data_IF_007910132668
#
_entry.id   IF_007910132668
#
_cell.length_a   1.000
_cell.length_b   1.000
_cell.length_c   1.000
_cell.angle_alpha   90.00
_cell.angle_beta   90.00
_cell.angle_gamma   90.00
#
_symmetry.space_group_name_H-M   'P 1'
#
loop_
_entity.id
_entity.type
_entity.pdbx_description
1 polymer ?
#
# COMPACT_ATOMS: atom_id res chain seq x y z
N UNK A 1 19.91 18.58 -27.93
CA UNK A 1 19.34 18.38 -26.67
C UNK A 1 17.98 17.46 -26.20
N UNK A 2 17.16 17.93 -27.36
CA UNK A 2 15.97 17.08 -27.05
C UNK A 2 15.92 15.40 -27.29
N UNK A 3 16.83 15.09 -28.24
CA UNK A 3 16.61 13.65 -28.58
C UNK A 3 17.55 12.61 -27.36
N UNK A 4 18.38 12.99 -26.72
CA UNK A 4 19.20 12.18 -25.58
C UNK A 4 18.42 11.94 -24.06
N UNK A 5 17.24 12.69 -24.36
CA UNK A 5 16.41 12.49 -23.08
C UNK A 5 15.06 11.87 -23.31
N UNK A 6 15.03 11.31 -24.90
CA UNK A 6 14.47 10.32 -24.98
C UNK A 6 14.66 8.79 -25.03
N UNK A 7 16.31 9.02 -25.52
CA UNK A 7 16.94 7.15 -25.32
C UNK A 7 16.57 7.05 -23.62
N UNK A 8 17.16 8.01 -22.67
CA UNK A 8 17.50 7.94 -21.37
C UNK A 8 15.89 7.32 -20.34
N UNK A 9 15.11 8.37 -21.57
CA UNK A 9 13.75 7.89 -20.96
C UNK A 9 12.98 6.30 -21.08
N UNK A 10 13.46 5.92 -22.48
CA UNK A 10 13.00 4.49 -23.12
C UNK A 10 13.85 3.43 -22.32
N UNK A 11 15.14 3.60 -21.77
CA UNK A 11 16.16 2.81 -20.81
C UNK A 11 16.26 3.14 -19.84
N UNK A 12 15.38 4.06 -18.96
CA UNK A 12 15.20 4.12 -17.36
C UNK A 12 13.72 4.81 -17.78
N UNK A 13 12.88 3.57 -18.04
CA UNK A 13 11.57 4.18 -17.77
C UNK A 13 10.88 4.16 -16.23
N UNK A 14 11.58 3.94 -15.30
CA UNK A 14 11.27 4.22 -13.91
C UNK A 14 13.06 4.26 -13.23
N UNK A 15 13.27 5.50 -12.88
CA UNK A 15 14.63 5.14 -12.31
C UNK A 15 14.39 4.65 -10.72
N UNK A 16 13.72 5.37 -10.00
CA UNK A 16 13.81 4.64 -8.89
C UNK A 16 13.34 3.28 -9.00
N UNK A 17 12.80 2.76 -9.73
CA UNK A 17 12.10 1.34 -9.55
C UNK A 17 13.49 0.61 -10.07
N UNK A 18 14.18 0.81 -10.93
CA UNK A 18 15.53 0.28 -11.13
C UNK A 18 16.77 0.34 -9.80
N UNK A 19 16.58 1.24 -9.46
CA UNK A 19 17.84 1.74 -8.26
C UNK A 19 16.98 0.44 -6.77
N UNK A 20 15.84 0.37 -7.12
CA UNK A 20 14.55 -0.28 -5.24
C UNK A 20 15.08 -1.70 -5.86
N UNK A 21 15.04 -2.10 -7.05
CA UNK A 21 15.02 -3.66 -7.72
C UNK A 21 16.62 -4.00 -7.76
N UNK A 22 17.12 -3.00 -7.85
CA UNK A 22 19.26 -3.56 -8.15
C UNK A 22 19.63 -3.28 -6.76
N UNK A 23 19.28 -2.87 -5.20
CA UNK A 23 19.01 -2.77 -4.07
C UNK A 23 18.14 -4.16 -3.28
N UNK A 24 17.04 -4.61 -3.65
CA UNK A 24 16.40 -5.34 -3.54
C UNK A 24 17.52 -6.87 -3.80
N UNK A 25 17.72 -6.63 -4.91
CA UNK A 25 18.57 -8.28 -5.45
C UNK A 25 19.78 -8.20 -4.79
N UNK A 26 20.86 -6.92 -4.27
CA UNK A 26 21.94 -7.14 -3.72
C UNK A 26 21.65 -7.73 -2.31
N UNK A 27 20.76 -7.20 -1.67
CA UNK A 27 20.22 -7.35 -0.35
C UNK A 27 19.71 -8.99 -0.09
N UNK A 28 19.00 -9.40 -1.48
CA UNK A 28 18.41 -11.16 -0.96
C UNK A 28 19.89 -11.54 -0.90
N UNK A 29 20.74 -11.62 -2.59
CA UNK A 29 21.75 -12.05 -2.60
C UNK A 29 23.15 -12.43 -1.12
N UNK A 30 22.59 -11.26 -0.55
CA UNK A 30 23.86 -10.88 0.69
C UNK A 30 25.14 -11.11 -0.13
N UNK A 31 25.28 -10.99 -1.23
CA UNK A 31 26.82 -10.71 -1.58
C UNK A 31 27.14 -9.57 -2.69
N UNK A 32 28.06 -8.77 -2.95
CA UNK A 32 28.37 -7.89 -3.54
C UNK A 32 29.83 -8.32 -4.72
N UNK A 33 29.49 -9.78 -4.95
CA UNK A 33 30.22 -9.97 -5.67
C UNK A 33 30.28 -9.27 -7.21
N UNK A 34 31.52 -9.45 -8.26
CA UNK A 34 31.25 -8.90 -9.98
C UNK A 34 29.66 -9.57 -10.08
N UNK A 35 29.50 -10.37 -10.20
CA UNK A 35 28.41 -11.34 -10.95
C UNK A 35 27.39 -11.13 -10.21
N UNK A 36 26.93 -10.70 -9.07
CA UNK A 36 25.82 -10.55 -8.44
C UNK A 36 25.55 -8.74 -8.71
N UNK A 37 26.81 -8.10 -8.87
CA UNK A 37 26.32 -6.68 -9.00
C UNK A 37 25.74 -6.64 -10.82
N UNK A 38 26.49 -7.21 -11.75
CA UNK A 38 26.38 -7.23 -12.61
C UNK A 38 24.32 -8.40 -13.13
N UNK A 39 24.20 -9.02 -12.38
CA UNK A 39 22.50 -9.21 -12.19
C UNK A 39 21.62 -8.12 -11.81
N UNK A 40 22.47 -7.92 -10.33
CA UNK A 40 21.41 -6.80 -10.11
C UNK A 40 21.33 -5.40 -11.14
N UNK A 41 21.91 -5.08 -12.10
CA UNK A 41 21.82 -4.08 -12.83
C UNK A 41 21.01 -4.51 -14.12
N UNK A 42 21.15 -5.75 -14.71
CA UNK A 42 20.79 -6.36 -15.46
C UNK A 42 18.88 -6.62 -15.30
N UNK A 43 18.52 -7.14 -14.22
CA UNK A 43 17.16 -7.20 -13.70
C UNK A 43 16.86 -5.74 -13.27
N UNK A 44 17.72 -5.02 -13.14
CA UNK A 44 17.06 -3.13 -12.13
C UNK A 44 17.02 -2.83 -13.84
N UNK A 45 17.43 -3.14 -14.42
CA UNK A 45 17.32 -2.09 -16.02
C UNK A 45 16.16 -3.06 -16.77
N UNK A 46 16.20 -4.31 -17.05
CA UNK A 46 15.30 -5.32 -17.98
C UNK A 46 13.85 -4.94 -17.14
N UNK A 47 13.92 -5.15 -16.26
CA UNK A 47 12.29 -5.21 -15.58
C UNK A 47 11.63 -4.33 -15.64
N UNK A 48 12.35 -3.33 -15.48
CA UNK A 48 11.54 -1.70 -15.59
C UNK A 48 10.85 -1.64 -17.49
N UNK A 49 11.44 -2.09 -17.60
CA UNK A 49 11.69 -1.85 -19.35
C UNK A 49 9.84 -2.87 -19.90
N UNK A 50 10.81 -4.38 -19.61
CA UNK A 50 9.84 -5.51 -20.06
C UNK A 50 8.32 -5.36 -19.21
N UNK A 51 7.91 -4.77 -17.88
CA UNK A 51 7.00 -4.35 -17.28
C UNK A 51 6.17 -2.83 -17.56
N UNK A 52 6.61 -2.01 -18.62
CA UNK A 52 6.59 -0.56 -18.92
C UNK A 52 5.14 -0.50 -19.41
N UNK A 53 4.82 -1.50 -20.12
CA UNK A 53 3.52 -1.49 -20.83
C UNK A 53 2.31 -1.79 -19.69
N UNK A 54 2.62 -2.65 -18.51
CA UNK A 54 1.83 -2.57 -17.53
C UNK A 54 1.84 -1.98 -16.54
N UNK A 55 2.65 -0.58 -16.50
CA UNK A 55 2.28 0.41 -15.58
C UNK A 55 1.38 0.60 -15.58
N UNK A 56 0.47 1.21 -14.13
CA UNK A 56 -0.90 1.93 -14.19
C UNK A 56 -0.45 3.15 -14.85
N UNK A 57 -1.73 4.57 -15.24
CA UNK A 57 -1.30 5.85 -15.06
C UNK A 57 -0.33 6.31 -14.10
N UNK A 58 0.47 7.23 -14.34
CA UNK A 58 0.99 7.92 -13.78
C UNK A 58 0.78 8.51 -12.78
N UNK A 59 1.34 7.90 -11.23
CA UNK A 59 1.73 8.47 -10.34
C UNK A 59 0.82 9.98 -9.56
N UNK A 60 0.10 10.77 -9.65
CA UNK A 60 0.29 11.92 -9.73
C UNK A 60 -0.25 12.39 -7.43
N UNK A 61 0.67 12.42 -7.09
CA UNK A 61 0.65 13.28 -5.40
C UNK A 61 0.61 14.59 -5.64
N UNK A 62 -0.91 14.83 -5.39
CA UNK A 62 -1.05 16.37 -5.10
C UNK A 62 -0.61 16.81 -4.09
N UNK A 63 -0.72 16.25 -2.63
CA UNK A 63 -0.58 16.76 -1.20
C UNK A 63 0.47 15.94 -0.99
N UNK A 64 1.99 16.17 -0.88
CA UNK A 64 3.20 15.38 -0.48
C UNK A 64 3.08 15.57 1.09
N UNK A 65 2.69 16.67 1.87
CA UNK A 65 2.39 16.37 2.90
C UNK A 65 1.60 15.65 3.76
N UNK A 66 0.34 15.86 3.46
CA UNK A 66 -0.53 14.86 3.34
C UNK A 66 -0.46 13.47 3.42
N UNK A 67 0.37 12.84 2.32
CA UNK A 67 0.75 11.77 2.35
C UNK A 67 1.92 11.04 3.22
N UNK A 68 2.98 12.51 3.75
CA UNK A 68 3.52 12.18 5.22
C UNK A 68 3.02 11.75 6.73
N UNK A 69 1.90 12.60 6.65
CA UNK A 69 1.43 12.61 7.71
C UNK A 69 0.71 11.52 7.46
N UNK A 70 -0.13 11.16 6.58
CA UNK A 70 -0.71 9.62 6.69
C UNK A 70 0.55 8.26 7.10
N UNK A 71 0.92 8.36 6.36
CA UNK A 71 2.32 7.24 6.70
C UNK A 71 2.51 7.56 8.00
N UNK A 72 2.81 8.33 9.10
CA UNK A 72 2.62 8.02 10.00
C UNK A 72 1.92 7.86 10.57
N UNK A 73 0.57 8.38 10.64
CA UNK A 73 -1.00 7.75 11.49
C UNK A 73 -0.99 6.37 11.17
N UNK A 74 -0.27 5.46 9.66
CA UNK A 74 -0.69 4.34 9.60
C UNK A 74 -0.08 3.36 10.37
N UNK A 75 1.43 4.08 10.49
CA UNK A 75 2.66 3.41 11.16
C UNK A 75 2.13 3.26 12.61
N UNK A 76 1.95 4.75 13.11
CA UNK A 76 1.54 4.14 14.66
C UNK A 76 -0.18 3.14 14.81
N UNK A 77 -0.75 3.41 13.96
CA UNK A 77 -1.86 2.67 14.08
C UNK A 77 -1.43 1.02 13.93
N UNK A 78 -0.64 0.78 12.84
CA UNK A 78 -0.03 -0.28 12.90
C UNK A 78 0.76 -0.96 14.75
N UNK A 79 1.36 -0.16 15.04
CA UNK A 79 2.16 -0.42 16.43
C UNK A 79 1.08 -0.39 17.53
N UNK A 80 -0.10 0.60 17.46
CA UNK A 80 -1.31 0.24 18.42
C UNK A 80 -1.87 -0.67 18.09
N UNK A 81 -2.22 -1.47 16.85
CA UNK A 81 -3.38 -2.36 16.57
C UNK A 81 -2.42 -3.96 16.87
N UNK A 82 -0.98 -3.71 16.78
CA UNK A 82 -0.04 -5.17 17.06
C UNK A 82 -0.67 -5.31 18.68
N UNK A 83 -0.37 -4.14 19.27
CA UNK A 83 -0.23 -4.27 21.11
C UNK A 83 -1.94 -4.77 21.01
N UNK A 84 -2.63 -4.22 20.31
CA UNK A 84 -4.26 -4.69 20.86
C UNK A 84 -4.83 -6.00 20.44
N UNK A 85 -4.28 -6.39 19.11
CA UNK A 85 -4.43 -7.98 18.93
C UNK A 85 -3.46 -8.92 19.60
N UNK A 86 -2.31 -8.27 20.02
CA UNK A 86 -1.52 -9.06 20.62
C UNK A 86 -2.18 -9.06 22.35
N UNK A 87 -2.64 -8.34 22.61
CA UNK A 87 -3.47 -8.63 24.20
C UNK A 87 -4.51 -9.52 24.16
N UNK A 88 -5.41 -9.21 22.82
CA UNK A 88 -6.64 -9.90 22.52
C UNK A 88 -6.49 -11.37 22.39
N UNK A 89 -5.71 -11.44 21.72
CA UNK A 89 -4.73 -13.15 21.73
C UNK A 89 -4.54 -13.86 23.04
N UNK A 90 -4.16 -13.12 23.86
CA UNK A 90 -3.37 -13.89 25.09
C UNK A 90 -4.74 -13.68 26.05
N UNK A 91 -5.66 -12.93 25.78
CA UNK A 91 -6.76 -12.87 26.59
C UNK A 91 -8.08 -13.79 26.35
N UNK A 92 -7.77 -14.39 24.92
CA UNK A 92 -8.63 -15.84 24.40
C UNK A 92 -9.24 -16.41 25.41
N UNK A 93 -9.09 -17.11 26.15
CA UNK A 93 -9.25 -17.52 27.59
C UNK A 93 -10.83 -17.33 28.04
N UNK A 94 -10.62 -15.95 27.90
CA UNK A 94 -11.76 -14.97 28.72
C UNK A 94 -12.72 -14.40 28.10
N UNK A 95 -12.36 -13.68 26.70
CA UNK A 95 -13.17 -13.33 26.08
C UNK A 95 -12.91 -13.87 24.34
N UNK A 96 -13.81 -14.34 23.98
CA UNK A 96 -13.60 -14.77 22.62
C UNK A 96 -14.13 -13.37 21.60
N UNK A 97 -13.21 -13.45 20.51
CA UNK A 97 -13.12 -11.90 19.84
C UNK A 97 -14.55 -12.10 19.21
N UNK A 98 -15.17 -10.92 18.95
CA UNK A 98 -16.35 -11.10 17.73
C UNK A 98 -15.76 -10.72 16.53
N UNK A 99 -15.15 -11.63 15.95
CA UNK A 99 -14.96 -11.42 14.34
C UNK A 99 -16.55 -10.98 13.39
N UNK A 100 -16.44 -10.03 13.27
CA UNK A 100 -17.42 -9.66 12.22
C UNK A 100 -17.19 -8.92 10.66
N UNK A 101 -17.75 -9.21 9.51
CA UNK A 101 -17.56 -9.02 8.27
C UNK A 101 -18.54 -7.78 8.56
N UNK A 102 -17.75 -6.10 7.56
CA UNK A 102 -18.67 -4.71 7.58
C UNK A 102 -18.17 -4.34 6.28
N UNK A 103 -19.25 -3.75 5.80
CA UNK A 103 -19.47 -3.10 4.36
C UNK A 103 -19.09 -1.80 4.23
N UNK A 104 -17.99 -1.34 3.92
CA UNK A 104 -17.84 -0.23 4.29
C UNK A 104 -18.11 0.77 2.97
N UNK A 105 -18.91 1.49 2.89
CA UNK A 105 -19.14 2.33 1.23
C UNK A 105 -18.22 3.62 0.92
N UNK A 106 -17.20 3.23 0.00
CA UNK A 106 -16.45 4.21 -0.42
C UNK A 106 -16.69 5.14 -1.70
N UNK A 107 -16.04 5.90 -1.24
CA UNK A 107 -16.46 7.01 -2.41
C UNK A 107 -14.85 7.07 -3.17
N UNK A 108 -14.20 6.88 -3.03
CA UNK A 108 -12.35 6.50 -3.47
C UNK A 108 -12.49 5.95 -5.00
N UNK A 109 -12.22 6.41 -6.11
CA UNK A 109 -12.36 6.56 -7.29
C UNK A 109 -11.01 5.71 -7.87
N UNK A 110 -9.90 6.98 -7.57
CA UNK A 110 -8.84 6.57 -7.80
C UNK A 110 -7.92 5.27 -7.96
N UNK A 111 -7.44 4.46 -8.65
CA UNK A 111 -6.81 3.14 -8.63
C UNK A 111 -5.49 3.01 -7.87
N UNK A 112 -4.92 4.04 -7.58
CA UNK A 112 -3.87 3.96 -6.75
C UNK A 112 -3.94 4.46 -5.26
N UNK A 113 -5.01 5.79 -5.69
CA UNK A 113 -5.63 5.68 -3.57
C UNK A 113 -6.82 4.21 -2.92
N UNK A 114 -7.34 3.13 -4.05
CA UNK A 114 -7.60 2.18 -3.78
C UNK A 114 -6.28 0.75 -3.39
N UNK A 115 -5.32 1.15 -4.53
CA UNK A 115 -4.03 0.20 -4.15
C UNK A 115 -3.62 0.96 -3.13
N UNK A 116 -3.39 2.11 -2.19
CA UNK A 116 -2.78 2.21 -1.04
C UNK A 116 -3.94 2.05 0.20
N UNK A 117 -5.08 2.24 0.12
CA UNK A 117 -6.48 1.67 1.04
C UNK A 117 -6.33 0.07 0.90
N UNK A 118 -5.79 -0.58 0.03
CA UNK A 118 -5.99 -2.17 0.39
C UNK A 118 -4.61 -2.72 1.21
N UNK A 119 -3.31 -1.45 0.65
CA UNK A 119 -2.45 -1.72 1.77
C UNK A 119 -2.00 -1.47 2.79
N UNK A 120 -2.73 -0.51 3.24
CA UNK A 120 -3.34 0.13 4.62
C UNK A 120 -3.86 -0.75 5.27
N UNK A 121 -4.66 -1.77 4.36
CA UNK A 121 -5.73 -2.31 5.33
C UNK A 121 -5.36 -3.45 5.80
N UNK A 122 -4.49 -4.41 5.07
CA UNK A 122 -3.07 -5.33 4.88
C UNK A 122 -2.46 -5.14 6.01
N UNK A 123 -1.33 -4.48 5.82
CA UNK A 123 -0.66 -3.73 6.90
C UNK A 123 -1.04 -3.67 8.44
N UNK A 124 -2.29 -3.08 8.57
CA UNK A 124 -2.60 -2.30 9.91
C UNK A 124 -3.41 -4.08 10.81
N UNK A 125 -3.27 -4.78 11.28
CA UNK A 125 -3.26 -5.82 12.38
C UNK A 125 -4.82 -5.97 12.92
N UNK A 126 -5.69 -6.95 12.64
CA UNK A 126 -6.96 -6.91 13.00
C UNK A 126 -8.27 -6.32 11.98
N UNK A 127 -7.94 -5.99 10.83
CA UNK A 127 -8.42 -6.32 9.56
C UNK A 127 -8.32 -6.46 7.97
N UNK A 128 -9.17 -7.41 7.15
CA UNK A 128 -8.85 -8.39 6.53
C UNK A 128 -9.48 -7.89 5.02
N UNK A 129 -8.89 -7.54 3.84
CA UNK A 129 -9.67 -7.09 2.99
C UNK A 129 -10.19 -8.50 2.52
N UNK A 130 -11.41 -8.39 1.87
CA UNK A 130 -12.07 -9.79 1.66
C UNK A 130 -12.35 -8.96 0.18
N UNK A 131 -13.28 -8.38 -0.18
CA UNK A 131 -13.65 -8.17 -1.48
C UNK A 131 -13.99 -6.75 -1.87
N UNK A 132 -14.07 -6.22 -2.99
CA UNK A 132 -14.73 -4.71 -3.55
C UNK A 132 -15.52 -4.81 -4.41
N UNK A 133 -16.36 -4.57 -4.57
CA UNK A 133 -17.82 -4.26 -5.03
C UNK A 133 -17.27 -4.08 -6.65
N UNK A 134 -17.82 -4.74 -7.81
CA UNK A 134 -17.40 -4.39 -8.97
C UNK A 134 -17.18 -3.01 -9.35
N UNK A 135 -18.07 -2.38 -9.02
CA UNK A 135 -18.22 -1.00 -9.04
C UNK A 135 -17.24 -0.01 -8.23
N UNK A 136 -16.48 -0.39 -7.76
CA UNK A 136 -15.62 -0.09 -6.31
C UNK A 136 -16.51 1.10 -5.82
N UNK A 137 -17.69 0.76 -5.34
CA UNK A 137 -18.51 1.24 -4.30
C UNK A 137 -18.52 0.99 -3.13
N UNK A 138 -18.27 -0.01 -2.69
CA UNK A 138 -18.08 -0.78 -1.36
C UNK A 138 -17.18 -1.49 -1.43
N UNK A 139 -16.52 -1.51 0.04
CA UNK A 139 -15.24 -2.78 0.53
C UNK A 139 -15.82 -3.71 1.75
N UNK A 140 -16.02 -5.24 1.03
CA UNK A 140 -16.05 -6.11 2.69
C UNK A 140 -14.81 -6.21 3.56
N UNK A 141 -14.46 -5.85 4.01
CA UNK A 141 -13.77 -5.81 5.36
C UNK A 141 -14.20 -7.51 6.14
N UNK A 142 -13.18 -8.01 6.81
CA UNK A 142 -13.41 -8.84 7.80
C UNK A 142 -12.60 -8.06 9.44
N UNK A 143 -13.01 -7.76 10.17
CA UNK A 143 -12.73 -6.99 11.88
C UNK A 143 -12.31 -8.07 12.44
N UNK A 144 -11.72 -8.30 13.15
CA UNK A 144 -10.89 -9.39 14.31
C UNK A 144 -11.81 -9.39 15.44
N UNK A 145 -12.29 -8.12 16.44
CA UNK A 145 -13.08 -7.86 17.09
C UNK A 145 -13.59 -6.31 16.68
N UNK A 146 -14.86 -5.81 17.18
CA UNK A 146 -15.47 -5.07 17.01
C UNK A 146 -16.90 -4.77 17.81
N UNK A 147 -16.60 -3.47 17.69
CA UNK A 147 -18.09 -3.58 19.09
C UNK A 147 -18.57 -2.33 18.61
N UNK A 148 -18.63 -1.63 17.71
CA UNK A 148 -19.79 -0.67 16.88
C UNK A 148 -19.24 -0.52 15.37
N UNK A 149 -20.52 -1.10 14.40
CA UNK A 149 -20.16 -1.21 12.95
C UNK A 149 -19.71 0.60 12.69
N UNK A 150 -20.88 1.25 13.10
CA UNK A 150 -21.56 2.58 12.69
C UNK A 150 -19.54 3.63 12.90
N UNK A 151 -19.30 3.20 14.28
CA UNK A 151 -17.90 3.98 14.59
C UNK A 151 -16.98 3.52 13.77
N UNK A 152 -16.47 2.42 13.49
CA UNK A 152 -15.72 1.62 12.64
C UNK A 152 -15.75 1.96 11.55
N UNK A 153 -17.09 2.49 10.68
CA UNK A 153 -17.11 3.00 9.46
C UNK A 153 -16.38 4.35 9.29
N UNK A 154 -17.25 5.27 10.00
CA UNK A 154 -16.84 6.78 10.38
C UNK A 154 -15.40 6.58 10.80
N UNK A 155 -14.15 6.10 11.20
CA UNK A 155 -13.45 6.21 11.99
C UNK A 155 -12.55 5.61 10.56
N UNK A 156 -12.86 4.34 9.97
CA UNK A 156 -12.16 4.29 8.83
C UNK A 156 -12.09 5.29 7.62
N UNK A 157 -13.03 6.19 7.47
CA UNK A 157 -13.36 6.90 6.49
C UNK A 157 -12.70 8.04 6.36
N UNK A 158 -12.52 8.58 8.13
CA UNK A 158 -12.06 9.98 7.77
C UNK A 158 -10.95 9.77 8.38
N UNK A 159 -10.52 8.67 8.88
CA UNK A 159 -8.56 8.22 9.29
C UNK A 159 -7.79 7.81 7.75
N UNK A 160 -8.67 7.00 6.69
CA UNK A 160 -8.22 6.30 5.84
C UNK A 160 -8.35 6.86 3.93
N UNK A 161 -9.65 7.09 4.31
CA UNK A 161 -10.16 7.23 2.58
C UNK A 161 -10.15 8.66 2.27
N UNK A 162 -10.36 9.59 3.66
CA UNK A 162 -10.51 11.14 3.38
C UNK A 162 -9.03 11.45 3.08
N UNK A 163 -7.98 11.52 4.16
CA UNK A 163 -6.69 11.99 3.15
C UNK A 163 -6.20 11.04 2.05
N UNK A 164 -6.39 9.99 1.81
CA UNK A 164 -6.29 9.36 0.34
C UNK A 164 -6.96 10.17 -0.93
N UNK A 165 -8.46 10.38 -0.66
CA UNK A 165 -8.75 11.28 -1.86
C UNK A 165 -8.19 12.90 -1.56
N UNK A 166 -7.97 13.06 -0.81
CA UNK A 166 -6.78 14.88 -0.71
C UNK A 166 -5.65 14.33 -1.86
N UNK A 167 -4.87 13.06 -1.29
CA UNK A 167 -3.95 13.26 -1.95
C UNK A 167 -3.74 12.96 -3.55
N UNK A 168 -4.79 11.88 -4.04
CA UNK A 168 -4.82 11.22 -5.48
C UNK A 168 -6.29 12.16 -6.54
N UNK A 169 -7.14 12.49 -5.82
CA UNK A 169 -8.19 12.87 -6.16
C UNK A 169 -8.44 14.02 -5.80
N UNK A 170 -8.13 15.53 -5.68
CA UNK A 170 -7.99 16.34 -5.26
C UNK A 170 -7.66 17.59 -6.23
#
# INVERSE_FOLDING_TARGET
MRKRNRLVARLLPAPLLSVALCAMWLLLAGSLSRGQLLLALGAGLAMPMLFAPLRPLALRIRRPLVLARLILVVGFDVLRSNAEVGLGVLRMRRRQPRGVFVVVPLALRDVHALAALATITTVVPGTVWCELAPDRSALLLHVFDLDDEADFIAHYKTRYERPLREIFES
#
